data_IF_571308174191
#
_entry.id   IF_571308174191
#
_cell.length_a   1.000
_cell.length_b   1.000
_cell.length_c   1.000
_cell.angle_alpha   90.00
_cell.angle_beta   90.00
_cell.angle_gamma   90.00
#
_symmetry.space_group_name_H-M   'P 1'
#
loop_
_entity.id
_entity.type
_entity.pdbx_description
1 polymer ?
#
# COMPACT_ATOMS: atom_id res chain seq x y z
N UNK A 1 28.76 -8.79 -0.76
CA UNK A 1 27.95 -8.53 0.29
C UNK A 1 27.26 -7.25 1.02
N UNK A 2 26.32 -6.47 -0.01
CA UNK A 2 26.22 -5.19 0.39
C UNK A 2 24.62 -4.26 -0.20
N UNK A 3 24.25 -4.86 -0.96
CA UNK A 3 22.90 -4.27 -1.68
C UNK A 3 21.45 -5.02 -1.23
N UNK A 4 21.13 -6.02 -1.10
CA UNK A 4 20.23 -7.07 -0.52
C UNK A 4 20.27 -6.88 0.85
N UNK A 5 21.21 -6.56 2.63
CA UNK A 5 20.83 -6.00 3.78
C UNK A 5 19.93 -4.98 3.54
N UNK A 6 21.08 -3.95 3.06
CA UNK A 6 20.72 -2.78 2.58
C UNK A 6 19.18 -2.21 2.50
N UNK A 7 18.45 -2.85 1.27
CA UNK A 7 16.82 -3.26 1.04
C UNK A 7 16.04 -3.51 1.80
N UNK A 8 16.90 -4.99 2.67
CA UNK A 8 16.11 -5.32 4.28
C UNK A 8 15.67 -4.48 4.80
N UNK A 9 17.05 -3.80 5.31
CA UNK A 9 16.28 -2.67 6.80
C UNK A 9 15.82 -1.70 5.87
N UNK A 10 16.22 -1.55 4.88
CA UNK A 10 14.80 -0.42 4.94
C UNK A 10 13.93 -0.73 4.82
N UNK A 11 13.02 -2.02 4.18
CA UNK A 11 11.74 -2.44 4.28
C UNK A 11 11.20 -2.65 5.80
N UNK A 12 12.30 -2.91 6.33
CA UNK A 12 11.69 -3.22 7.72
C UNK A 12 11.51 -2.12 8.70
N UNK A 13 12.31 -0.58 7.84
CA UNK A 13 11.93 0.23 8.52
C UNK A 13 10.83 1.06 7.98
N UNK A 14 10.57 0.72 6.37
CA UNK A 14 9.17 1.33 6.51
C UNK A 14 7.88 0.34 6.64
N UNK A 15 8.25 -0.78 7.19
CA UNK A 15 6.90 -1.64 8.29
C UNK A 15 7.14 -0.72 9.80
N UNK A 16 7.87 -0.31 10.16
CA UNK A 16 7.80 0.56 11.38
C UNK A 16 6.59 1.75 11.31
N UNK A 17 7.07 2.05 9.98
CA UNK A 17 6.23 3.62 10.03
C UNK A 17 4.61 3.31 9.41
N UNK A 18 4.70 2.49 8.83
CA UNK A 18 3.56 1.88 7.59
C UNK A 18 2.90 0.75 9.03
N UNK A 19 3.40 0.59 10.27
CA UNK A 19 2.64 -0.48 10.79
C UNK A 19 2.03 -1.56 10.21
N UNK A 20 2.60 -2.16 9.72
CA UNK A 20 2.93 -3.42 8.56
C UNK A 20 3.86 -4.63 9.13
N UNK A 21 3.60 -5.63 8.59
CA UNK A 21 5.25 -6.38 8.63
C UNK A 21 6.24 -5.98 7.38
N UNK A 22 7.04 -6.45 7.59
CA UNK A 22 8.01 -6.67 6.75
C UNK A 22 7.64 -7.45 5.56
N UNK A 23 7.25 -8.76 5.06
CA UNK A 23 6.81 -9.30 4.11
C UNK A 23 5.95 -8.79 3.17
N UNK A 24 4.65 -7.64 4.52
CA UNK A 24 3.63 -7.15 3.50
C UNK A 24 4.29 -5.50 2.81
N UNK A 25 5.71 -5.31 3.48
CA UNK A 25 6.30 -3.88 2.66
C UNK A 25 6.97 -4.69 1.65
N UNK A 26 7.63 -5.94 1.45
CA UNK A 26 8.00 -6.84 0.34
C UNK A 26 6.62 -7.19 -0.79
N UNK A 27 5.44 -7.01 -0.46
CA UNK A 27 4.37 -7.88 -1.39
C UNK A 27 4.60 -5.97 -2.23
N UNK A 28 4.07 -4.92 -1.39
CA UNK A 28 3.37 -4.05 -2.13
C UNK A 28 4.98 -3.72 -2.86
N UNK A 29 6.29 -3.49 -2.85
CA UNK A 29 7.29 -3.55 -3.60
C UNK A 29 7.36 -4.52 -4.91
N UNK A 30 6.78 -5.43 -4.69
CA UNK A 30 6.70 -6.21 -5.67
C UNK A 30 5.47 -6.27 -6.61
N UNK A 31 4.96 -5.56 -6.22
CA UNK A 31 3.50 -5.38 -7.17
C UNK A 31 2.22 -6.06 -7.08
N UNK A 32 2.65 -6.72 -5.52
CA UNK A 32 1.15 -8.07 -5.47
C UNK A 32 0.14 -7.32 -4.74
N UNK A 33 -0.37 -5.98 -5.36
CA UNK A 33 -1.21 -4.94 -4.89
C UNK A 33 -2.91 -6.07 -4.86
N UNK A 34 -3.25 -7.07 -5.51
CA UNK A 34 -3.96 -7.71 -5.34
C UNK A 34 -4.09 -8.71 -3.82
N UNK A 35 -3.24 -8.65 -3.13
CA UNK A 35 -3.18 -9.01 -1.71
C UNK A 35 -3.32 -8.02 -0.69
N UNK A 36 -3.88 -6.79 -1.07
CA UNK A 36 -4.26 -5.95 -0.40
C UNK A 36 -5.99 -5.41 -0.39
N UNK A 37 -6.49 -5.09 0.60
CA UNK A 37 -7.67 -4.32 0.31
C UNK A 37 -7.75 -2.89 -0.05
N UNK A 38 -8.36 -2.22 -0.72
CA UNK A 38 -8.89 -0.98 -1.28
C UNK A 38 -8.32 0.38 0.32
N UNK A 39 -9.25 -0.30 1.51
CA UNK A 39 -8.89 0.50 3.27
C UNK A 39 -7.09 -0.04 3.37
N UNK A 40 -6.52 -1.30 3.34
CA UNK A 40 -5.74 -1.43 3.42
C UNK A 40 -4.36 -0.29 3.04
N UNK A 41 -5.04 0.00 1.85
CA UNK A 41 -4.16 0.80 1.11
C UNK A 41 -4.23 2.35 1.23
N UNK A 42 -5.08 2.43 1.39
CA UNK A 42 -5.91 3.73 2.27
C UNK A 42 -5.05 3.93 3.31
N UNK A 43 -5.02 3.06 4.32
CA UNK A 43 -4.69 3.43 5.37
C UNK A 43 -3.29 3.20 5.90
N UNK A 44 -2.18 2.64 4.73
CA UNK A 44 -0.94 2.59 4.47
C UNK A 44 -0.64 4.29 4.00
N UNK A 45 -1.37 4.60 2.95
CA UNK A 45 -1.12 6.47 2.75
C UNK A 45 -1.74 7.26 3.48
N UNK A 46 -2.45 6.72 4.76
CA UNK A 46 -2.51 7.98 6.03
C UNK A 46 -1.76 7.91 6.72
N UNK A 47 -1.08 6.90 6.88
CA UNK A 47 0.36 6.65 7.62
C UNK A 47 1.48 7.60 7.13
N UNK A 48 1.52 7.44 6.09
CA UNK A 48 2.65 8.98 5.22
C UNK A 48 2.14 9.98 5.31
N UNK A 49 0.83 10.05 5.92
CA UNK A 49 0.83 11.77 5.91
C UNK A 49 0.14 12.03 4.11
N UNK A 50 -0.49 11.34 3.44
CA UNK A 50 -1.06 11.22 2.00
C UNK A 50 -2.64 11.60 2.21
N UNK A 51 -3.08 12.44 2.17
CA UNK A 51 -4.12 12.99 1.72
C UNK A 51 -5.00 12.23 0.55
N UNK A 52 -5.86 11.48 0.88
CA UNK A 52 -6.94 10.36 -0.52
C UNK A 52 -7.89 11.21 -0.79
N UNK A 53 -8.30 11.05 -1.84
CA UNK A 53 -9.32 11.63 -2.50
C UNK A 53 -10.27 10.59 -3.39
N UNK A 54 -11.03 9.86 -3.32
CA UNK A 54 -12.14 8.84 -3.23
C UNK A 54 -13.25 9.64 -4.15
N UNK A 55 -13.39 9.05 -5.53
CA UNK A 55 -13.96 9.95 -6.67
C UNK A 55 -15.14 8.65 -6.85
N UNK A 56 -15.89 8.27 -7.07
CA UNK A 56 -16.78 7.47 -7.17
C UNK A 56 -17.76 7.53 -8.50
N UNK A 57 -17.90 6.96 -9.57
CA UNK A 57 -18.74 7.91 -10.64
C UNK A 57 -19.80 7.07 -10.63
N UNK A 58 -21.03 6.96 -10.91
CA UNK A 58 -22.63 6.35 -11.20
C UNK A 58 -22.14 6.18 -12.71
N UNK A 59 -22.17 4.99 -13.13
CA UNK A 59 -22.96 5.01 -14.54
C UNK A 59 -24.35 5.15 -14.80
N UNK A 60 -24.76 6.05 -16.12
CA UNK A 60 -26.28 6.24 -16.05
C UNK A 60 -27.07 4.85 -15.78
N UNK A 61 -28.01 4.81 -15.19
CA UNK A 61 -28.52 3.32 -15.10
C UNK A 61 -29.66 3.31 -16.44
N UNK A 62 -29.14 2.81 -17.56
CA UNK A 62 -29.94 2.17 -18.72
C UNK A 62 -31.76 1.63 -18.35
N UNK A 63 -32.68 2.66 -17.70
CA UNK A 63 -33.92 2.67 -17.63
C UNK A 63 -34.12 1.75 -19.06
N UNK A 64 -34.48 0.71 -19.03
CA UNK A 64 -35.60 -0.12 -19.93
C UNK A 64 -36.75 0.48 -20.32
#
# INVERSE_FOLDING_TARGET
MSNVVKSILKQAEAAKVLRVTQPRVSDLLRGRIDLFSTDALIDMLARLGVGVCLVVKSRPRKVA
#
